data_IF_586380720986
#
_entry.id   IF_586380720986
#
_cell.length_a   1.000
_cell.length_b   1.000
_cell.length_c   1.000
_cell.angle_alpha   90.00
_cell.angle_beta   90.00
_cell.angle_gamma   90.00
#
_symmetry.space_group_name_H-M   'P 1'
#
loop_
_entity.id
_entity.type
_entity.pdbx_description
1 polymer ?
#
# COMPACT_ATOMS: atom_id res chain seq x y z
N UNK A 1 -20.62 7.46 -0.59
CA UNK A 1 -20.11 6.92 0.53
C UNK A 1 -19.62 8.04 1.75
N UNK A 2 -18.57 9.03 0.77
CA UNK A 2 -18.24 10.38 1.35
C UNK A 2 -19.06 10.77 2.33
N UNK A 3 -20.52 10.92 2.06
CA UNK A 3 -21.25 11.56 2.89
C UNK A 3 -21.97 10.53 4.29
N UNK A 4 -21.50 9.83 4.12
CA UNK A 4 -21.91 9.34 5.43
C UNK A 4 -21.05 8.53 6.15
N UNK A 5 -19.69 9.46 6.27
CA UNK A 5 -18.77 8.64 7.09
C UNK A 5 -18.55 10.05 8.12
N UNK A 6 -18.55 9.72 9.34
CA UNK A 6 -18.88 10.74 10.57
C UNK A 6 -17.47 11.88 10.58
N UNK A 7 -17.67 12.66 10.88
CA UNK A 7 -16.44 14.05 11.01
C UNK A 7 -14.99 13.23 11.60
N UNK A 8 -15.51 12.81 13.03
CA UNK A 8 -14.26 12.12 13.55
C UNK A 8 -13.55 10.81 13.14
N UNK A 9 -14.20 10.40 12.10
CA UNK A 9 -13.59 8.98 12.14
C UNK A 9 -12.28 9.40 11.20
N UNK A 10 -10.79 9.04 11.52
CA UNK A 10 -9.53 8.94 10.81
C UNK A 10 -9.57 7.91 9.60
N UNK A 11 -9.18 8.10 8.33
CA UNK A 11 -9.45 7.42 7.42
C UNK A 11 -7.83 6.89 7.33
N UNK A 12 -7.25 5.74 7.02
CA UNK A 12 -6.24 4.74 7.07
C UNK A 12 -6.16 4.80 5.51
N UNK A 13 -5.72 5.61 4.72
CA UNK A 13 -5.37 5.48 3.59
C UNK A 13 -4.62 5.66 2.19
N UNK A 14 -4.27 4.94 1.44
CA UNK A 14 -2.62 4.48 0.31
C UNK A 14 -2.68 5.48 -0.39
N UNK A 15 -1.33 6.38 0.03
CA UNK A 15 -1.15 6.97 -0.53
C UNK A 15 -0.56 7.29 -1.81
N UNK A 16 -0.20 5.80 -2.11
CA UNK A 16 0.19 5.58 -3.75
C UNK A 16 -1.07 5.12 -4.91
N UNK A 17 -1.78 5.15 -3.84
CA UNK A 17 -3.63 4.78 -4.86
C UNK A 17 -4.51 6.16 -4.98
N UNK A 18 -4.15 6.90 -5.82
CA UNK A 18 -4.84 8.76 -6.15
C UNK A 18 -6.05 8.44 -6.07
N UNK A 19 -6.82 7.00 -6.31
CA UNK A 19 -8.36 6.97 -5.76
C UNK A 19 -8.55 6.62 -4.62
N UNK A 20 -7.78 6.29 -3.68
CA UNK A 20 -8.07 6.29 -2.47
C UNK A 20 -7.29 7.22 -1.87
N UNK A 21 -6.76 7.79 -1.92
CA UNK A 21 -5.98 8.96 -1.22
C UNK A 21 -6.50 10.36 -1.16
N UNK A 22 -7.68 10.63 -2.08
CA UNK A 22 -8.05 11.63 -2.10
C UNK A 22 -9.88 11.28 -1.90
N UNK A 23 -10.08 10.52 -1.37
CA UNK A 23 -11.82 10.06 -0.87
C UNK A 23 -11.91 10.90 0.75
N UNK A 24 -13.08 11.06 1.37
CA UNK A 24 -13.01 11.56 2.25
C UNK A 24 -12.36 13.14 2.57
N UNK A 25 -12.25 14.12 1.94
CA UNK A 25 -11.68 14.85 2.20
C UNK A 25 -11.73 16.16 3.22
N UNK A 26 -12.95 15.67 4.31
CA UNK A 26 -13.17 16.36 5.31
C UNK A 26 -12.79 15.74 6.42
N UNK A 27 -11.82 14.21 6.50
CA UNK A 27 -11.66 13.60 7.60
C UNK A 27 -10.47 13.59 7.84
N UNK A 28 -10.03 13.49 8.98
CA UNK A 28 -8.51 13.40 9.16
C UNK A 28 -8.26 11.99 8.48
N UNK A 29 -6.55 12.49 7.74
CA UNK A 29 -6.27 11.43 7.04
C UNK A 29 -5.07 11.20 7.62
N UNK A 30 -4.39 9.65 7.84
CA UNK A 30 -3.70 9.19 8.02
C UNK A 30 -3.10 8.43 6.74
N UNK A 31 -1.67 8.46 5.85
CA UNK A 31 -1.33 8.39 4.33
C UNK A 31 -0.22 6.81 5.27
N UNK A 32 -0.43 5.46 4.29
CA UNK A 32 0.78 4.57 4.35
C UNK A 32 1.42 5.00 2.85
N UNK A 33 2.09 4.26 2.21
CA UNK A 33 3.02 4.02 1.52
C UNK A 33 4.26 3.27 1.18
N UNK A 34 4.47 2.48 0.00
CA UNK A 34 5.95 2.43 0.08
C UNK A 34 6.48 2.87 -0.79
N UNK A 35 8.13 3.43 -0.71
CA UNK A 35 9.06 4.00 -1.43
C UNK A 35 9.40 3.57 -2.68
N UNK A 36 9.81 4.14 -3.41
CA UNK A 36 10.25 3.56 -4.80
C UNK A 36 11.26 2.86 -5.24
N UNK A 37 11.11 1.69 -5.17
CA UNK A 37 11.21 0.49 -5.54
C UNK A 37 12.24 0.05 -6.87
N UNK A 38 13.43 -0.81 -6.65
CA UNK A 38 14.23 -0.75 -8.10
C UNK A 38 12.90 -1.35 -9.40
N UNK A 39 12.11 -2.03 -8.74
CA UNK A 39 11.24 -2.72 -9.69
C UNK A 39 10.34 -1.91 -10.06
N UNK A 40 9.66 -0.60 -9.81
CA UNK A 40 9.03 0.39 -10.21
C UNK A 40 9.32 0.93 -12.10
N UNK A 41 8.57 1.55 -12.59
CA UNK A 41 8.85 2.13 -13.85
C UNK A 41 8.12 3.15 -14.20
N UNK A 42 8.32 3.84 -14.82
CA UNK A 42 8.33 5.50 -15.47
C UNK A 42 7.40 4.87 -16.42
N UNK A 43 6.70 4.02 -17.02
CA UNK A 43 5.92 3.85 -17.72
C UNK A 43 4.62 2.62 -17.84
N UNK A 44 3.57 2.91 -18.16
CA UNK A 44 2.86 2.54 -17.90
C UNK A 44 2.43 0.98 -19.08
N UNK A 45 3.32 -0.99 -18.33
CA UNK A 45 2.79 -2.03 -18.88
C UNK A 45 1.56 -2.03 -19.41
N UNK A 46 0.81 -1.69 -18.30
CA UNK A 46 -0.66 -2.66 -18.59
C UNK A 46 -1.60 -1.86 -19.70
N UNK A 47 -2.35 -2.67 -20.42
CA UNK A 47 -3.60 -1.83 -21.47
C UNK A 47 -4.40 -1.39 -20.65
N UNK A 48 -4.47 -1.58 -19.57
CA UNK A 48 -5.84 -0.27 -18.52
C UNK A 48 -5.26 0.32 -17.83
N UNK A 49 -5.59 1.91 -17.93
CA UNK A 49 -4.87 2.74 -17.58
C UNK A 49 -6.00 3.59 -16.62
N UNK A 50 -6.52 3.27 -15.23
CA UNK A 50 -7.16 3.76 -14.61
C UNK A 50 -7.43 5.08 -14.21
N UNK A 51 -6.04 5.93 -14.20
CA UNK A 51 -6.22 7.15 -13.79
C UNK A 51 -5.25 7.83 -14.67
N UNK A 52 -5.59 8.86 -15.68
CA UNK A 52 -4.48 9.09 -16.65
C UNK A 52 -4.89 10.60 -16.65
N UNK A 53 -6.45 11.50 -16.07
CA UNK A 53 -6.54 12.73 -16.06
C UNK A 53 -6.56 12.97 -14.91
N UNK A 54 -6.23 14.40 -14.34
CA UNK A 54 -6.50 15.24 -13.42
C UNK A 54 -7.64 15.66 -12.40
N UNK A 55 -8.48 14.93 -11.72
CA UNK A 55 -9.82 14.88 -11.61
C UNK A 55 -10.37 16.72 -11.22
N UNK A 56 -9.19 17.25 -10.93
CA UNK A 56 -9.63 18.63 -10.38
C UNK A 56 -9.49 19.56 -11.71
N UNK A 57 -8.38 19.36 -12.80
CA UNK A 57 -8.52 20.61 -14.14
C UNK A 57 -8.52 19.36 -15.05
N UNK A 58 -8.73 18.80 -15.16
CA UNK A 58 -8.60 17.75 -16.79
C UNK A 58 -7.31 17.63 -17.33
N UNK A 59 -6.23 18.03 -16.71
CA UNK A 59 -4.90 17.93 -17.33
C UNK A 59 -4.68 16.60 -17.24
N UNK A 60 -3.61 16.25 -18.15
CA UNK A 60 -2.93 14.91 -18.33
C UNK A 60 -2.27 14.83 -17.16
N UNK A 61 -1.96 13.61 -15.98
CA UNK A 61 -1.51 13.36 -15.21
C UNK A 61 0.24 12.80 -15.98
N UNK A 62 0.87 13.19 -14.60
CA UNK A 62 2.39 12.63 -14.86
C UNK A 62 2.76 11.58 -14.01
N UNK A 63 3.20 10.74 -14.24
CA UNK A 63 3.68 9.93 -13.03
C UNK A 63 5.46 9.43 -12.86
N UNK A 64 5.69 10.04 -11.58
CA UNK A 64 7.19 9.84 -11.32
C UNK A 64 7.69 8.26 -11.08
N UNK A 65 6.41 7.09 -10.82
CA UNK A 65 7.39 5.73 -11.12
C UNK A 65 5.45 5.35 -11.00
N UNK A 66 5.15 3.46 -11.59
CA UNK A 66 3.75 3.20 -11.43
C UNK A 66 4.66 1.51 -10.97
N UNK A 67 4.15 1.14 -9.92
CA UNK A 67 4.43 0.09 -9.27
C UNK A 67 3.68 -1.26 -10.31
N UNK A 68 2.05 -0.77 -10.00
CA UNK A 68 1.22 -1.56 -11.04
C UNK A 68 -0.17 -1.11 -10.81
N UNK A 69 -0.56 -1.41 -11.80
CA UNK A 69 -2.03 -0.70 -12.55
C UNK A 69 -1.73 0.91 -12.24
N UNK A 70 -2.63 1.89 -11.60
CA UNK A 70 -2.28 2.54 -11.02
C UNK A 70 -1.61 3.41 -9.94
N UNK A 71 -0.92 2.10 -9.15
CA UNK A 71 -0.51 2.43 -8.12
C UNK A 71 1.10 2.88 -7.82
N UNK A 72 1.50 4.06 -7.77
CA UNK A 72 2.51 4.45 -7.59
C UNK A 72 2.42 6.45 -7.36
N UNK A 73 3.63 6.81 -7.70
CA UNK A 73 3.71 8.33 -7.60
C UNK A 73 3.54 9.23 -8.81
N UNK A 74 2.80 10.10 -8.72
CA UNK A 74 2.25 11.00 -9.57
C UNK A 74 1.28 12.37 -9.22
N UNK A 75 1.57 13.81 -10.40
CA UNK A 75 1.25 14.62 -10.00
C UNK A 75 0.78 15.24 -10.78
N UNK A 76 -0.13 15.89 -11.03
CA UNK A 76 -0.46 17.48 -12.18
C UNK A 76 0.47 18.32 -12.41
N UNK A 77 0.94 18.54 -13.49
CA UNK A 77 1.50 19.58 -13.94
C UNK A 77 0.73 21.07 -13.63
N UNK A 78 -0.41 21.04 -13.76
CA UNK A 78 -0.76 22.18 -14.20
C UNK A 78 -1.80 22.44 -12.67
N UNK A 79 -1.79 21.64 -11.50
CA UNK A 79 -3.00 22.22 -10.23
C UNK A 79 -1.76 21.26 -9.31
N UNK A 80 -2.29 21.41 -8.02
CA UNK A 80 -1.69 20.78 -6.85
C UNK A 80 -2.04 19.22 -6.51
N UNK A 81 -3.30 18.74 -7.70
CA UNK A 81 -3.34 17.35 -7.61
C UNK A 81 -2.11 16.41 -6.91
N UNK A 82 -1.97 15.44 -6.57
CA UNK A 82 -0.52 14.80 -6.52
C UNK A 82 -1.00 13.84 -5.60
N UNK A 83 0.04 12.38 -5.41
CA UNK A 83 0.04 11.54 -4.67
C UNK A 83 0.75 12.41 -3.18
N UNK A 84 -0.24 12.48 -1.72
CA UNK A 84 0.12 12.84 -0.69
C UNK A 84 1.19 11.94 -0.19
N UNK A 85 2.06 12.60 0.87
CA UNK A 85 3.24 12.12 1.12
C UNK A 85 3.06 11.60 2.69
N UNK A 86 3.18 9.99 2.99
CA UNK A 86 3.09 8.76 3.36
C UNK A 86 4.04 9.23 5.06
N UNK A 87 2.38 9.43 6.06
CA UNK A 87 2.71 9.22 7.76
C UNK A 87 3.58 8.00 7.86
N UNK A 88 3.08 6.66 7.11
CA UNK A 88 3.89 5.48 7.31
C UNK A 88 4.42 4.73 6.22
N UNK A 89 5.62 5.31 6.04
CA UNK A 89 6.94 5.13 4.69
C UNK A 89 7.36 4.08 5.32
N UNK A 90 6.97 2.17 3.89
CA UNK A 90 8.41 1.78 3.94
C UNK A 90 8.95 2.42 3.46
N UNK A 91 10.47 2.26 3.64
CA UNK A 91 11.97 2.91 2.80
C UNK A 91 12.64 1.68 2.69
N UNK A 92 12.51 0.58 3.14
CA UNK A 92 13.54 -0.21 2.77
C UNK A 92 12.41 -1.60 2.75
N UNK A 93 12.59 -2.89 1.87
CA UNK A 93 12.21 -3.79 1.71
C UNK A 93 13.45 -4.56 1.74
N UNK A 94 13.82 -5.41 2.53
CA UNK A 94 15.13 -6.61 2.51
C UNK A 94 14.28 -7.84 2.25
N UNK A 95 13.53 -8.18 1.32
CA UNK A 95 12.88 -9.63 0.76
C UNK A 95 13.56 -10.89 1.53
N UNK A 96 15.47 -10.62 1.18
CA UNK A 96 16.26 -12.02 1.61
C UNK A 96 16.17 -12.14 3.27
N UNK A 97 15.71 -11.17 4.01
CA UNK A 97 16.18 -11.48 5.10
C UNK A 97 14.69 -11.19 5.97
N UNK A 98 13.35 -11.22 5.09
CA UNK A 98 12.10 -10.87 5.47
C UNK A 98 11.59 -9.83 6.33
N UNK A 99 12.48 -8.93 5.89
CA UNK A 99 12.28 -7.25 6.89
C UNK A 99 12.09 -6.11 6.40
N UNK A 100 11.42 -4.96 6.55
CA UNK A 100 10.98 -4.12 5.99
C UNK A 100 11.19 -2.73 7.53
N UNK A 101 11.83 -1.71 6.86
CA UNK A 101 11.50 -0.42 7.81
C UNK A 101 10.47 0.41 7.26
N UNK A 102 9.84 1.28 8.12
CA UNK A 102 9.23 1.86 7.97
C UNK A 102 9.28 3.01 8.65
N UNK A 103 9.34 3.97 8.33
CA UNK A 103 9.66 5.70 8.42
C UNK A 103 8.11 6.10 9.13
N UNK A 104 8.14 6.25 10.45
CA UNK A 104 6.56 6.78 11.37
C UNK A 104 7.11 8.26 11.93
N UNK A 105 6.05 8.65 12.23
CA UNK A 105 5.99 10.22 13.14
C UNK A 105 7.03 10.14 14.19
N UNK A 106 7.14 8.80 14.60
CA UNK A 106 8.27 8.59 15.24
C UNK A 106 9.39 8.27 15.76
N UNK A 107 9.62 8.07 14.03
CA UNK A 107 11.14 7.53 13.93
C UNK A 107 11.06 6.55 12.93
N UNK A 108 11.95 5.63 12.48
CA UNK A 108 12.30 4.64 11.63
C UNK A 108 12.05 3.29 12.76
N UNK A 109 10.98 2.35 12.21
CA UNK A 109 11.05 1.32 13.00
C UNK A 109 11.43 -0.27 11.68
N UNK A 110 11.73 -1.21 12.45
CA UNK A 110 12.29 -2.13 11.69
C UNK A 110 11.13 -3.10 11.97
N UNK A 111 10.10 -3.91 10.60
CA UNK A 111 8.94 -4.86 11.02
C UNK A 111 9.73 -6.22 10.39
N UNK A 112 9.33 -7.20 10.98
CA UNK A 112 8.95 -9.28 10.15
C UNK A 112 8.28 -8.81 9.21
N UNK A 113 8.98 -9.10 7.85
CA UNK A 113 7.85 -9.52 6.66
C UNK A 113 7.08 -10.97 6.98
N UNK A 114 6.42 -11.19 6.48
CA UNK A 114 5.69 -12.36 6.29
C UNK A 114 4.85 -12.96 4.83
N UNK A 115 5.79 -11.83 4.24
CA UNK A 115 5.49 -12.24 2.54
C UNK A 115 6.28 -11.42 2.07
N UNK A 116 6.46 -12.03 0.70
CA UNK A 116 7.30 -11.12 -0.21
C UNK A 116 6.43 -10.33 -1.89
N UNK A 117 4.80 -11.07 -1.07
CA UNK A 117 4.00 -9.96 -2.19
C UNK A 117 3.94 -8.79 -2.04
N UNK A 118 3.98 -7.79 -3.08
CA UNK A 118 3.98 -6.46 -2.97
C UNK A 118 2.46 -6.03 -2.33
N UNK A 119 1.11 -6.59 -2.87
CA UNK A 119 0.18 -6.05 -2.30
C UNK A 119 0.11 -6.75 -0.93
N UNK A 120 0.23 -7.55 -0.53
CA UNK A 120 0.65 -8.14 0.36
C UNK A 120 1.21 -7.30 1.73
N UNK A 121 2.51 -6.69 1.11
CA UNK A 121 3.13 -5.88 2.16
C UNK A 121 2.10 -4.37 2.11
N UNK A 122 1.49 -4.02 1.24
CA UNK A 122 1.52 -2.58 1.28
C UNK A 122 -0.33 -3.11 2.75
N UNK A 123 -0.90 -3.97 2.49
CA UNK A 123 -1.79 -4.42 3.60
C UNK A 123 -1.05 -4.91 4.93
N UNK A 124 -0.33 -5.19 5.11
CA UNK A 124 0.90 -5.02 6.15
C UNK A 124 1.43 -3.88 6.80
N UNK A 125 1.65 -3.04 5.67
CA UNK A 125 1.65 -1.29 5.88
C UNK A 125 0.54 -0.54 6.62
N UNK A 126 -0.99 -0.98 6.07
CA UNK A 126 -1.79 -0.26 6.20
C UNK A 126 -2.13 -0.71 7.76
N UNK A 127 -2.19 -1.98 8.03
CA UNK A 127 -2.39 -2.45 9.33
C UNK A 127 -1.42 -1.87 10.60
N UNK A 128 -0.60 -2.28 10.41
CA UNK A 128 0.67 -0.91 11.35
C UNK A 128 0.12 0.17 11.34
N UNK A 129 0.20 0.82 10.13
CA UNK A 129 -0.63 2.30 10.80
C UNK A 129 -1.94 2.23 11.05
N UNK A 130 -2.66 1.71 10.96
CA UNK A 130 -3.67 1.44 11.57
C UNK A 130 -3.21 1.22 13.61
N UNK A 131 -2.86 0.07 13.71
CA UNK A 131 -2.67 -0.30 15.08
C UNK A 131 -1.78 0.80 15.73
N UNK A 132 -0.88 1.56 15.06
CA UNK A 132 -0.12 2.54 15.86
C UNK A 132 -0.72 3.41 16.16
N UNK A 133 -2.05 3.86 14.99
CA UNK A 133 -2.97 4.67 15.22
C UNK A 133 -3.81 4.53 16.93
N UNK A 134 -4.32 3.01 16.68
CA UNK A 134 -4.60 2.43 17.97
C UNK A 134 -3.82 2.46 19.41
N UNK A 135 -2.85 3.28 19.16
CA UNK A 135 -1.79 3.27 20.29
C UNK A 135 -0.63 2.15 20.57
N UNK A 136 -0.98 1.09 19.79
CA UNK A 136 -0.19 -0.12 20.00
C UNK A 136 1.30 0.70 19.90
N UNK A 137 2.23 -0.48 20.65
CA UNK A 137 3.49 0.13 20.50
C UNK A 137 4.46 -1.24 19.32
N UNK A 138 5.75 -0.40 19.37
CA UNK A 138 6.10 -1.74 18.18
C UNK A 138 6.63 -2.87 18.44
N UNK A 139 7.00 -3.26 19.62
CA UNK A 139 6.83 -4.69 20.18
C UNK A 139 5.36 -5.30 19.77
N UNK A 140 4.68 -5.16 20.38
CA UNK A 140 3.36 -5.51 20.59
C UNK A 140 2.97 -5.79 19.27
N UNK A 141 3.21 -5.01 18.34
CA UNK A 141 2.87 -5.09 16.66
C UNK A 141 3.72 -6.04 15.99
N UNK A 142 4.86 -6.06 16.16
CA UNK A 142 6.01 -6.71 15.46
C UNK A 142 5.98 -8.31 16.01
N UNK A 143 5.85 -8.51 17.65
CA UNK A 143 5.53 -9.79 17.96
C UNK A 143 4.12 -10.39 17.10
N UNK A 144 3.18 -9.45 17.17
CA UNK A 144 2.33 -10.15 16.53
C UNK A 144 2.27 -10.32 15.19
N UNK A 145 2.82 -9.71 14.22
CA UNK A 145 3.42 -10.18 12.95
C UNK A 145 4.10 -11.33 12.79
N UNK A 146 5.16 -11.48 13.67
CA UNK A 146 5.59 -12.51 13.51
C UNK A 146 5.25 -14.32 14.21
N UNK A 147 4.01 -14.17 14.32
CA UNK A 147 3.40 -15.09 14.76
C UNK A 147 1.84 -15.27 13.55
N UNK A 148 1.57 -14.25 12.92
CA UNK A 148 0.57 -14.66 11.41
C UNK A 148 1.67 -15.71 10.58
N UNK A 149 0.14 -16.28 9.99
CA UNK A 149 0.68 -17.24 8.95
C UNK A 149 -0.54 -16.44 7.66
N UNK A 150 0.22 -16.27 6.88
CA UNK A 150 -1.01 -15.94 5.29
C UNK A 150 -1.78 -17.26 5.39
N UNK A 151 -3.20 -17.19 5.26
CA UNK A 151 -4.18 -18.41 4.74
C UNK A 151 -3.93 -18.05 3.61
N UNK A 152 -3.13 -19.26 2.76
CA UNK A 152 -3.23 -19.52 1.18
C UNK A 152 -5.01 -19.81 0.79
N UNK A 153 -6.25 -18.99 1.04
CA UNK A 153 -6.95 -19.78 0.53
C UNK A 153 -7.47 -18.95 -0.67
N UNK A 154 -6.81 -17.98 -1.40
CA UNK A 154 -6.30 -17.71 -2.90
C UNK A 154 -5.67 -17.92 -3.83
N UNK A 155 -4.92 -18.86 -3.36
CA UNK A 155 -3.86 -19.54 -3.94
C UNK A 155 -3.42 -20.61 -3.40
N UNK A 156 -2.89 -21.99 -3.90
CA UNK A 156 -2.26 -23.38 -3.16
C UNK A 156 -1.51 -23.66 -4.14
N UNK A 157 -0.26 -24.17 -4.11
CA UNK A 157 0.31 -24.74 -4.74
C UNK A 157 1.05 -25.84 -4.42
N UNK A 158 0.65 -26.82 -4.35
CA UNK A 158 0.63 -28.46 -4.06
C UNK A 158 1.08 -29.10 -4.70
N UNK A 159 1.74 -30.47 -4.17
CA UNK A 159 2.42 -31.65 -4.76
C UNK A 159 1.88 -32.96 -4.08
N UNK A 160 0.99 -33.60 -5.04
CA UNK A 160 -0.43 -34.44 -4.41
C UNK A 160 0.40 -35.63 -5.52
N UNK A 161 0.71 -36.67 -4.80
CA UNK A 161 1.24 -37.96 -5.72
C UNK A 161 1.75 -37.84 -6.63
N UNK A 162 2.86 -36.67 -6.91
CA UNK A 162 3.78 -36.34 -7.88
C UNK A 162 2.90 -35.40 -8.91
N UNK A 163 2.10 -35.18 -8.61
CA UNK A 163 0.83 -33.85 -9.90
C UNK A 163 1.69 -32.50 -9.15
N UNK A 164 1.96 -31.81 -9.35
CA UNK A 164 1.71 -30.28 -9.07
C UNK A 164 0.33 -29.82 -8.95
N UNK A 165 -0.55 -29.45 -8.14
CA UNK A 165 -1.89 -28.52 -8.15
C UNK A 165 -1.80 -27.23 -7.98
N UNK A 166 -2.34 -26.30 -9.01
CA UNK A 166 -2.24 -24.74 -8.54
C UNK A 166 -3.73 -24.45 -8.50
N UNK A 167 -3.83 -23.92 -7.35
CA UNK A 167 -5.40 -23.68 -7.20
C UNK A 167 -5.04 -21.82 -7.57
N UNK A 168 -6.10 -21.30 -8.02
CA UNK A 168 -6.25 -19.51 -8.01
C UNK A 168 -7.53 -19.45 -7.89
N UNK A 169 -7.84 -18.61 -6.97
CA UNK A 169 -9.44 -18.16 -6.95
C UNK A 169 -9.73 -17.16 -7.78
N UNK A 170 -10.20 -17.30 -9.21
CA UNK A 170 -10.48 -16.27 -10.46
C UNK A 170 -11.79 -15.45 -9.50
N UNK A 171 -11.87 -14.45 -10.08
CA UNK A 171 -13.10 -13.31 -9.76
C UNK A 171 -13.75 -13.15 -11.36
#
# INVERSE_FOLDING_TARGET
LNKYIPKETIMIENADDLICSHIAENNKKVYFGIDKLDTDTENFENRTRDIMVCPKCYSKLEYDYVRYHHIGKAHCPNCDYKTPDADYLATKLDLQNMKMTIKTPNGEEEYTLITNNIINIYNIVAVIALLKEFGLNYEQINTSLAKLKIVETRFSDEIYNGVRIVTHLAK
#
